data_IF_416018610203
#
_entry.id   IF_416018610203
#
_cell.length_a   1.000
_cell.length_b   1.000
_cell.length_c   1.000
_cell.angle_alpha   90.00
_cell.angle_beta   90.00
_cell.angle_gamma   90.00
#
_symmetry.space_group_name_H-M   'P 1'
#
loop_
_entity.id
_entity.type
_entity.pdbx_description
1 polymer ?
#
# COMPACT_ATOMS: atom_id res chain seq x y z
N UNK A 1 -13.11 18.49 -5.60
CA UNK A 1 -12.04 17.83 -5.17
C UNK A 1 -12.75 17.25 -4.14
N UNK A 2 -13.50 15.67 -4.43
CA UNK A 2 -14.13 14.72 -3.66
C UNK A 2 -13.45 15.19 -1.82
N UNK A 3 -13.52 15.17 -0.57
CA UNK A 3 -12.85 15.54 0.56
C UNK A 3 -12.82 13.89 1.01
N UNK A 4 -12.06 13.49 0.80
CA UNK A 4 -11.84 12.28 1.46
C UNK A 4 -11.00 12.06 2.82
N UNK A 5 -11.26 12.83 3.35
CA UNK A 5 -10.49 13.09 4.76
C UNK A 5 -11.24 11.79 6.34
N UNK A 6 -12.77 11.80 5.85
CA UNK A 6 -13.39 10.74 6.54
C UNK A 6 -12.74 9.13 5.97
N UNK A 7 -12.76 8.98 4.85
CA UNK A 7 -11.92 7.66 4.36
C UNK A 7 -10.75 7.23 4.71
N UNK A 8 -10.16 8.53 4.45
CA UNK A 8 -8.29 8.42 4.88
C UNK A 8 -8.78 7.91 6.57
N UNK A 9 -8.97 8.81 7.57
CA UNK A 9 -9.16 8.48 8.54
C UNK A 9 -9.16 7.28 9.30
N UNK A 10 -10.41 6.91 8.81
CA UNK A 10 -11.36 5.31 8.88
C UNK A 10 -10.27 4.14 8.61
N UNK A 11 -9.96 4.55 7.10
CA UNK A 11 -8.97 3.36 6.88
C UNK A 11 -7.65 3.58 7.59
N UNK A 12 -6.90 4.65 7.96
CA UNK A 12 -5.98 4.92 9.14
C UNK A 12 -6.42 3.85 10.54
N UNK A 13 -7.64 4.29 10.95
CA UNK A 13 -7.78 3.44 11.94
C UNK A 13 -7.92 2.29 11.80
N UNK A 14 -8.78 1.75 11.37
CA UNK A 14 -8.14 0.31 11.35
C UNK A 14 -6.96 -0.71 10.86
N UNK A 15 -6.27 -0.16 9.77
CA UNK A 15 -4.82 -0.41 9.87
C UNK A 15 -4.21 -0.14 10.98
N UNK A 16 -4.36 0.58 11.98
CA UNK A 16 -3.48 0.55 13.27
C UNK A 16 -4.15 -0.67 14.32
N UNK A 17 -6.02 -0.71 14.49
CA UNK A 17 -6.47 -1.49 14.86
C UNK A 17 -5.74 -3.14 14.43
N UNK A 18 -5.62 -3.35 13.23
CA UNK A 18 -5.42 -4.67 12.68
C UNK A 18 -3.55 -4.85 12.78
N UNK A 19 -3.46 -4.19 13.43
CA UNK A 19 -1.38 -4.48 13.28
C UNK A 19 -0.95 -5.70 13.81
N UNK A 20 -1.98 -6.18 14.83
CA UNK A 20 -1.22 -7.60 15.07
C UNK A 20 -1.63 -8.55 14.25
N UNK A 21 -2.50 -8.57 13.29
CA UNK A 21 -3.02 -9.50 12.43
C UNK A 21 -1.69 -10.44 11.52
N UNK A 22 -1.42 -11.75 11.55
CA UNK A 22 -1.24 -12.62 10.93
C UNK A 22 -0.92 -13.11 9.81
N UNK A 23 -2.72 -12.58 8.97
CA UNK A 23 -3.34 -13.10 8.37
C UNK A 23 -2.62 -12.36 6.74
N UNK A 24 -2.19 -11.27 7.35
CA UNK A 24 -1.89 -10.16 6.30
C UNK A 24 -0.32 -10.20 6.02
N UNK A 25 0.50 -11.15 6.25
CA UNK A 25 1.53 -11.53 6.50
C UNK A 25 2.39 -11.99 4.50
N UNK A 26 2.97 -10.92 4.53
CA UNK A 26 3.27 -10.58 2.94
C UNK A 26 2.25 -10.80 2.04
N UNK A 27 0.95 -9.71 2.34
CA UNK A 27 -0.18 -9.66 1.77
C UNK A 27 -0.19 -8.12 1.55
N UNK A 28 0.69 -7.13 0.71
CA UNK A 28 1.05 -5.68 1.57
C UNK A 28 -0.61 -5.19 0.35
N UNK A 29 -1.30 -5.67 -0.82
CA UNK A 29 -1.73 -4.94 -1.34
C UNK A 29 -3.01 -5.15 -0.97
N UNK A 30 -3.62 -6.46 -0.47
CA UNK A 30 -4.67 -6.86 -0.14
C UNK A 30 -4.85 -5.98 1.32
N UNK A 31 -3.94 -6.12 2.26
CA UNK A 31 -4.19 -5.00 3.48
C UNK A 31 -4.64 -3.69 3.25
N UNK A 32 -3.50 -2.87 2.54
CA UNK A 32 -4.22 -1.51 2.19
C UNK A 32 -5.39 -1.06 1.65
N UNK A 33 -5.93 -2.16 0.38
CA UNK A 33 -6.90 -2.04 -0.10
C UNK A 33 -8.20 -2.74 1.27
N UNK A 34 -8.34 -3.54 2.10
CA UNK A 34 -8.56 -3.79 3.01
C UNK A 34 -9.05 -2.74 4.19
N UNK A 35 -8.00 -1.64 4.36
CA UNK A 35 -8.24 -0.60 4.96
C UNK A 35 -9.01 -0.18 4.85
N UNK A 36 -9.03 0.67 3.12
CA UNK A 36 -10.26 1.54 2.58
C UNK A 36 -11.38 0.90 2.60
N UNK A 37 -11.14 -0.22 2.11
CA UNK A 37 -13.08 -0.90 1.60
C UNK A 37 -13.34 -1.43 2.86
N UNK A 38 -12.84 -1.81 4.00
CA UNK A 38 -13.59 -2.37 5.32
C UNK A 38 -13.45 -1.43 6.41
N UNK A 39 -12.88 -0.48 6.40
CA UNK A 39 -12.65 0.96 7.02
C UNK A 39 -14.21 1.84 6.68
N UNK A 40 -14.38 1.80 5.49
CA UNK A 40 -15.36 2.72 4.80
C UNK A 40 -16.41 1.84 4.17
N UNK A 41 -16.87 0.36 4.50
CA UNK A 41 -17.52 -0.28 4.09
C UNK A 41 -18.00 0.10 2.47
N UNK A 42 -16.80 0.26 1.62
CA UNK A 42 -16.86 0.25 -0.08
C UNK A 42 -16.22 -0.92 -0.37
N UNK A 43 -16.27 -0.91 -2.22
CA UNK A 43 -15.22 -1.67 -2.48
C UNK A 43 -14.46 -0.71 -3.62
N UNK A 44 -13.00 -1.08 -4.13
CA UNK A 44 -12.46 -0.19 -4.89
C UNK A 44 -11.80 -0.95 -5.95
N UNK A 45 -11.20 -0.33 -6.88
CA UNK A 45 -10.86 -0.91 -8.16
C UNK A 45 -9.18 -1.55 -7.82
N UNK A 46 -8.81 -2.14 -8.41
CA UNK A 46 -6.94 -2.52 -8.26
C UNK A 46 -6.92 -3.48 -8.78
N UNK A 47 -5.40 -3.55 -9.18
CA UNK A 47 -4.85 -4.77 -9.86
C UNK A 47 -4.26 -6.04 -9.32
N UNK A 48 -3.89 -6.97 -9.26
CA UNK A 48 -3.45 -8.42 -8.82
C UNK A 48 -2.42 -8.39 -8.07
N UNK A 49 -1.42 -6.94 -7.97
CA UNK A 49 -0.34 -7.13 -7.42
C UNK A 49 0.06 -5.44 -7.09
N UNK A 50 0.58 -5.61 -5.97
CA UNK A 50 1.48 -3.87 -6.05
C UNK A 50 1.50 -3.08 -7.27
N UNK A 51 2.48 -3.53 -7.71
CA UNK A 51 3.30 -3.18 -9.51
C UNK A 51 2.02 -3.07 -10.41
N UNK A 52 1.13 -4.16 -10.53
CA UNK A 52 -0.19 -3.79 -11.63
C UNK A 52 -0.72 -2.80 -10.78
N UNK A 53 -1.15 -2.28 -9.49
CA UNK A 53 -1.92 -1.36 -9.03
C UNK A 53 -1.18 0.38 -9.23
N UNK A 54 0.03 0.17 -8.98
CA UNK A 54 0.93 0.64 -9.42
C UNK A 54 0.98 1.49 -10.82
N UNK A 55 1.09 0.47 -11.74
CA UNK A 55 0.72 1.22 -13.32
C UNK A 55 -0.85 1.89 -13.11
N UNK A 56 -2.06 0.90 -12.85
CA UNK A 56 -3.09 1.40 -13.13
C UNK A 56 -3.86 2.46 -12.58
N UNK A 57 -3.26 2.86 -11.43
CA UNK A 57 -3.26 4.04 -10.47
C UNK A 57 -2.79 5.64 -10.98
N UNK A 58 -0.79 5.15 -11.72
CA UNK A 58 -0.46 6.03 -11.91
C UNK A 58 0.61 6.56 -10.73
N UNK A 59 1.69 6.75 -10.37
CA UNK A 59 2.76 6.88 -9.37
C UNK A 59 3.04 8.93 -9.34
N UNK A 60 3.45 8.96 -8.49
CA UNK A 60 4.51 10.70 -7.89
C UNK A 60 5.38 10.04 -7.80
N UNK A 61 6.33 10.40 -8.37
CA UNK A 61 7.64 10.10 -7.66
C UNK A 61 8.30 11.11 -6.92
N UNK A 62 7.88 12.20 -7.15
CA UNK A 62 8.23 13.58 -6.67
C UNK A 62 7.59 14.01 -5.11
N UNK A 63 8.10 14.43 -4.14
CA UNK A 63 7.53 14.86 -2.73
C UNK A 63 7.19 13.48 -2.01
N UNK A 64 7.01 14.41 -0.55
CA UNK A 64 6.72 13.37 0.28
C UNK A 64 5.32 12.99 0.38
N UNK A 65 4.73 11.66 0.62
CA UNK A 65 3.29 11.24 0.22
C UNK A 65 2.69 12.01 1.06
N UNK A 66 1.58 12.31 0.94
CA UNK A 66 0.03 13.04 1.66
C UNK A 66 -0.40 11.82 2.47
N UNK A 67 -0.41 12.39 3.81
CA UNK A 67 -1.69 11.29 4.44
C UNK A 67 -2.64 10.68 3.93
N UNK A 68 -3.25 9.48 3.82
CA UNK A 68 -3.84 8.64 2.97
C UNK A 68 -3.46 7.65 1.38
N UNK A 69 -2.35 8.62 1.20
CA UNK A 69 -1.56 8.11 -0.22
C UNK A 69 -1.33 6.75 0.11
N UNK A 70 -1.01 6.12 -0.90
CA UNK A 70 -0.80 4.66 -1.28
C UNK A 70 0.86 4.55 -1.55
N UNK A 71 1.78 4.42 -1.16
CA UNK A 71 3.05 4.39 -1.49
C UNK A 71 3.93 3.32 -1.78
N UNK A 72 4.53 3.10 -3.05
CA UNK A 72 4.33 2.17 -3.72
C UNK A 72 6.09 2.13 -4.25
N UNK A 73 6.73 0.70 -4.22
CA UNK A 73 7.70 0.37 -4.14
C UNK A 73 7.96 -0.93 -5.44
N UNK A 74 8.94 -0.93 -6.16
CA UNK A 74 9.58 -2.01 -6.75
C UNK A 74 10.17 -2.93 -6.04
N UNK A 75 9.84 -4.13 -6.29
CA UNK A 75 10.42 -5.47 -5.80
C UNK A 75 10.15 -6.78 -6.56
N UNK A 76 11.10 -7.42 -6.91
CA UNK A 76 11.23 -8.42 -7.83
C UNK A 76 11.55 -9.92 -6.95
N UNK A 77 11.13 -10.95 -7.46
CA UNK A 77 11.30 -12.23 -6.33
C UNK A 77 10.47 -13.35 -7.13
N UNK A 78 11.07 -14.45 -7.12
CA UNK A 78 9.97 -15.58 -7.48
C UNK A 78 9.05 -15.84 -6.52
N UNK A 79 7.50 -15.87 -7.09
CA UNK A 79 6.56 -16.77 -6.75
C UNK A 79 6.12 -17.20 -7.82
N UNK A 80 5.65 -18.86 -7.12
CA UNK A 80 5.51 -19.98 -7.87
C UNK A 80 6.20 -20.22 -9.40
N UNK A 81 7.52 -20.21 -9.16
CA UNK A 81 8.39 -20.24 -10.24
C UNK A 81 8.69 -18.99 -11.07
N UNK A 82 7.80 -18.13 -11.30
CA UNK A 82 7.73 -16.73 -12.17
C UNK A 82 8.59 -16.00 -11.28
N UNK A 83 9.74 -15.29 -11.83
CA UNK A 83 10.25 -14.17 -11.82
C UNK A 83 9.77 -12.42 -12.26
N UNK A 84 9.32 -12.02 -11.28
CA UNK A 84 9.00 -10.38 -12.23
C UNK A 84 9.29 -9.38 -10.69
N UNK A 85 8.82 -7.99 -11.10
CA UNK A 85 7.99 -7.03 -10.22
C UNK A 85 6.84 -7.57 -9.64
N UNK A 86 6.69 -8.06 -8.55
CA UNK A 86 5.21 -7.75 -7.90
C UNK A 86 5.29 -6.50 -6.97
N UNK A 87 5.76 -5.76 -6.74
CA UNK A 87 5.99 -4.71 -6.29
C UNK A 87 5.56 -4.75 -4.53
N UNK A 88 5.94 -3.63 -4.32
CA UNK A 88 5.30 -3.76 -2.52
C UNK A 88 4.86 -2.02 -2.26
N UNK A 89 3.97 -1.87 -1.40
CA UNK A 89 2.59 -0.90 -1.13
C UNK A 89 2.26 -0.98 0.50
N UNK A 90 2.24 0.74 0.98
CA UNK A 90 2.09 0.99 2.39
C UNK A 90 1.02 2.20 2.27
N UNK A 91 0.42 2.32 3.35
CA UNK A 91 -0.74 3.55 3.52
C UNK A 91 0.28 4.66 4.59
N UNK A 92 0.44 5.57 3.52
CA UNK A 92 0.89 6.97 4.33
C UNK A 92 0.47 6.91 5.22
N UNK A 93 0.54 7.22 6.71
CA UNK A 93 -0.01 7.69 7.68
C UNK A 93 0.14 9.32 8.16
N UNK A 94 0.78 9.59 7.09
CA UNK A 94 1.96 11.06 7.71
C UNK A 94 3.09 11.32 8.04
N UNK A 95 3.52 12.38 7.91
CA UNK A 95 5.02 12.40 8.03
C UNK A 95 6.26 11.70 7.55
N UNK A 96 5.82 11.23 6.42
CA UNK A 96 6.52 9.94 5.78
C UNK A 96 6.17 8.77 6.34
N UNK A 97 5.61 8.55 7.67
CA UNK A 97 5.32 7.33 8.21
C UNK A 97 4.40 6.23 7.52
N UNK A 98 4.60 5.23 7.16
CA UNK A 98 3.91 4.26 6.26
C UNK A 98 3.25 2.46 7.05
N UNK A 99 2.35 2.66 6.91
CA UNK A 99 1.95 1.28 7.45
C UNK A 99 1.86 0.35 6.87
N UNK A 100 2.56 -0.98 6.48
CA UNK A 100 2.48 -1.99 5.26
C UNK A 100 2.90 -3.09 6.16
N UNK A 101 2.25 -4.32 5.26
CA UNK A 101 2.82 -5.75 5.76
C UNK A 101 4.21 -5.50 5.20
N UNK A 102 5.66 -6.44 5.83
CA UNK A 102 6.08 -7.05 5.15
C UNK A 102 6.10 -8.73 5.76
N UNK A 103 6.57 -9.23 6.49
CA UNK A 103 6.84 -10.58 7.50
C UNK A 103 6.23 -9.60 8.34
N UNK A 104 5.44 -8.96 8.94
CA UNK A 104 4.85 -8.43 10.01
C UNK A 104 4.23 -7.39 9.37
N UNK A 105 2.54 -6.73 10.42
CA UNK A 105 2.77 -5.49 9.86
C UNK A 105 3.26 -4.52 10.71
N UNK A 106 3.65 -3.42 10.25
CA UNK A 106 4.64 -2.33 10.86
C UNK A 106 4.21 -1.23 10.15
N UNK A 107 5.22 -0.18 11.16
CA UNK A 107 5.27 1.05 10.66
C UNK A 107 6.71 1.49 10.18
N UNK A 108 6.92 2.11 9.02
CA UNK A 108 8.12 2.62 8.75
C UNK A 108 8.34 3.83 7.57
N UNK A 109 9.18 4.88 8.12
CA UNK A 109 9.15 6.00 6.98
C UNK A 109 9.89 5.03 5.80
N UNK A 110 8.61 6.23 4.85
CA UNK A 110 8.56 5.20 3.75
C UNK A 110 10.19 5.52 2.86
N UNK A 111 11.06 6.19 2.98
CA UNK A 111 12.37 5.74 2.40
C UNK A 111 13.45 4.67 3.07
N UNK A 112 13.00 4.31 4.69
CA UNK A 112 13.77 3.19 5.12
C UNK A 112 13.26 1.76 4.78
N UNK A 113 11.88 1.88 4.22
CA UNK A 113 11.08 0.84 3.32
C UNK A 113 12.25 0.03 2.35
N UNK A 114 13.13 0.81 1.86
CA UNK A 114 14.09 0.56 0.95
C UNK A 114 15.20 -0.71 1.92
N UNK A 115 15.30 -0.31 3.10
CA UNK A 115 16.67 -0.85 3.33
C UNK A 115 16.17 -2.10 4.36
N UNK A 116 14.81 -2.52 3.69
CA UNK A 116 14.02 -4.14 4.54
C UNK A 116 14.86 -5.05 3.30
N UNK A 117 15.52 -6.56 3.97
CA UNK A 117 15.49 -6.78 3.13
C UNK A 117 14.33 -8.33 2.96
N UNK A 118 14.37 -8.77 1.53
CA UNK A 118 13.27 -9.54 1.32
C UNK A 118 13.92 -11.12 1.64
N UNK A 119 12.88 -11.54 1.58
CA UNK A 119 13.56 -13.01 1.36
C UNK A 119 14.63 -13.58 0.53
N UNK A 120 14.84 -14.90 0.66
CA UNK A 120 16.17 -15.23 -0.58
C UNK A 120 15.58 -15.24 -1.91
N UNK A 121 16.49 -14.57 -2.74
CA UNK A 121 15.97 -14.34 -4.29
C UNK A 121 15.24 -13.09 -4.13
N UNK A 122 14.76 -12.43 -3.09
CA UNK A 122 14.28 -11.27 -3.65
C UNK A 122 15.24 -9.86 -3.42
N UNK A 123 14.59 -8.87 -4.03
CA UNK A 123 15.18 -7.40 -4.48
C UNK A 123 15.04 -6.45 -2.64
N UNK A 124 15.87 -5.89 -3.00
CA UNK A 124 15.33 -4.71 -1.91
C UNK A 124 14.04 -3.69 -2.27
N UNK A 125 13.31 -3.36 -1.82
CA UNK A 125 11.88 -2.06 -2.35
C UNK A 125 12.88 -1.09 -2.96
N UNK A 126 12.64 -0.77 -4.03
CA UNK A 126 12.68 0.56 -4.49
C UNK A 126 11.85 1.19 -4.38
N UNK A 127 11.45 2.98 -3.90
CA UNK A 127 10.62 3.72 -3.82
C UNK A 127 10.26 3.91 -5.85
N UNK A 128 8.86 4.12 -5.97
CA UNK A 128 8.67 4.59 -7.24
C UNK A 128 7.85 5.59 -7.31
N UNK A 129 6.95 5.98 -5.79
CA UNK A 129 6.44 6.88 -6.24
C UNK A 129 4.60 6.99 -4.94
N UNK A 130 3.91 7.51 -4.98
CA UNK A 130 2.63 7.53 -3.93
C UNK A 130 1.51 7.73 -5.29
N UNK A 131 0.46 7.26 -4.69
CA UNK A 131 -0.77 7.53 -5.47
C UNK A 131 -1.92 8.29 -4.79
N UNK A 132 -2.24 9.37 -4.37
CA UNK A 132 -3.43 10.10 -3.47
C UNK A 132 -5.32 9.41 -3.46
N UNK A 133 -5.84 9.42 -2.55
CA UNK A 133 -6.99 8.30 -2.36
C UNK A 133 -8.02 9.04 -3.36
N UNK A 134 -8.01 10.28 -4.32
CA UNK A 134 -8.58 10.63 -5.51
C UNK A 134 -8.60 10.14 -6.29
N UNK A 135 -7.39 9.40 -6.77
CA UNK A 135 -7.00 8.77 -7.71
C UNK A 135 -8.00 7.05 -7.72
N UNK A 136 -7.28 6.64 -7.22
CA UNK A 136 -7.58 4.93 -6.72
C UNK A 136 -9.31 4.85 -5.98
N UNK A 137 -9.82 5.40 -5.32
CA UNK A 137 -11.06 5.65 -5.09
C UNK A 137 -11.80 6.48 -6.23
N UNK A 138 -11.17 6.08 -7.21
CA UNK A 138 -12.01 7.04 -8.63
C UNK A 138 -13.18 6.09 -9.13
N UNK A 139 -14.33 6.72 -8.43
CA UNK A 139 -15.42 5.05 -8.70
C UNK A 139 -15.81 4.35 -8.12
N UNK A 140 -15.38 3.92 -6.83
CA UNK A 140 -16.12 3.17 -5.79
C UNK A 140 -17.63 3.11 -5.53
N UNK A 141 -17.29 1.43 -5.01
CA UNK A 141 -19.13 1.01 -4.92
C UNK A 141 -18.95 1.42 -3.43
N UNK A 142 -20.49 1.52 -2.68
CA UNK A 142 -20.85 1.15 -1.50
C UNK A 142 -21.02 0.00 -1.30
N UNK A 143 -20.77 -0.58 -0.33
CA UNK A 143 -21.17 -2.14 0.39
C UNK A 143 -22.64 -2.02 0.77
#
# INVERSE_FOLDING_TARGET
MNNFTEFIENAIAWALDNQSREDYKFKCLAFVEDAYELGNNIEMFGGSTAAESAEEYGVNPAGEPPRGSFVFFSTHGPVDGVEKNWGHVGLCIGNGDVIHTWDVIRVDNYLNIQTLSGAPGWSQPEYIGWTPPDVFLKGYIQR
#
